data_IF_173361291248
#
_entry.id   IF_173361291248
#
_cell.length_a   1.000
_cell.length_b   1.000
_cell.length_c   1.000
_cell.angle_alpha   90.00
_cell.angle_beta   90.00
_cell.angle_gamma   90.00
#
_symmetry.space_group_name_H-M   'P 1'
#
loop_
_entity.id
_entity.type
_entity.pdbx_description
1 polymer ?
#
# COMPACT_ATOMS: atom_id res chain seq x y z
N UNK A 1 58.20 -34.68 21.60
CA UNK A 1 57.83 -34.63 19.83
C UNK A 1 57.80 -33.25 19.76
N UNK A 2 58.55 -32.37 19.50
CA UNK A 2 59.62 -32.13 18.45
C UNK A 2 58.41 -31.48 17.40
N UNK A 3 58.73 -30.17 17.76
CA UNK A 3 58.49 -28.67 16.46
C UNK A 3 59.01 -29.04 14.53
N UNK A 4 59.42 -28.14 14.18
CA UNK A 4 58.52 -27.04 14.01
C UNK A 4 57.96 -26.27 12.46
N UNK A 5 57.55 -25.65 12.23
CA UNK A 5 58.49 -24.28 11.48
C UNK A 5 57.14 -23.67 9.98
N UNK A 6 57.03 -22.31 9.70
CA UNK A 6 58.02 -21.53 9.39
C UNK A 6 56.68 -19.90 9.47
N UNK A 7 56.96 -19.27 9.98
CA UNK A 7 58.22 -17.81 9.55
C UNK A 7 57.51 -17.55 8.47
N UNK A 8 56.88 -15.95 7.52
CA UNK A 8 57.54 -14.88 8.40
C UNK A 8 56.88 -13.56 7.83
N UNK A 9 56.83 -12.35 8.08
CA UNK A 9 57.19 -11.37 7.88
C UNK A 9 56.08 -10.62 6.83
N UNK A 10 55.31 -9.39 6.96
CA UNK A 10 56.00 -7.91 6.67
C UNK A 10 54.82 -6.92 7.68
N UNK A 11 55.35 -5.85 8.76
CA UNK A 11 54.79 -5.07 8.69
C UNK A 11 54.00 -3.98 7.77
N UNK A 12 52.70 -3.11 7.37
CA UNK A 12 52.76 -1.77 7.38
C UNK A 12 51.54 -1.58 8.62
N UNK A 13 52.11 -0.11 8.69
CA UNK A 13 51.38 0.57 10.12
C UNK A 13 49.89 1.16 8.36
N UNK A 14 49.17 1.71 9.44
CA UNK A 14 47.78 2.83 9.42
C UNK A 14 47.87 3.25 8.07
N UNK A 15 46.59 3.70 7.82
CA UNK A 15 45.51 4.92 7.46
C UNK A 15 44.70 5.00 7.58
N UNK A 16 43.85 5.66 8.58
CA UNK A 16 42.20 6.02 8.18
C UNK A 16 41.99 6.47 7.24
N UNK A 17 40.47 6.45 7.01
CA UNK A 17 39.55 6.85 6.53
C UNK A 17 38.06 5.82 6.23
N UNK A 18 37.05 6.86 6.09
CA UNK A 18 36.12 6.60 6.97
C UNK A 18 34.90 6.04 5.96
N UNK A 19 33.30 5.16 7.09
CA UNK A 19 32.22 5.07 6.17
C UNK A 19 31.94 4.38 5.34
N UNK A 20 32.20 2.95 4.86
CA UNK A 20 31.29 2.71 3.45
C UNK A 20 30.01 2.01 4.82
N UNK A 21 28.79 1.75 4.31
CA UNK A 21 28.14 1.34 4.52
C UNK A 21 28.30 0.31 3.58
N UNK A 22 28.20 -0.74 4.16
CA UNK A 22 28.39 -1.99 3.32
C UNK A 22 26.62 -2.35 2.78
N UNK A 23 26.31 -2.08 1.63
CA UNK A 23 24.92 -2.51 1.46
C UNK A 23 25.48 -4.15 0.57
N UNK A 24 24.67 -4.86 1.76
CA UNK A 24 24.62 -6.33 2.09
C UNK A 24 24.00 -6.64 0.22
N UNK A 25 24.96 -6.99 -0.71
CA UNK A 25 24.36 -8.26 -1.80
C UNK A 25 23.05 -9.02 -1.01
N UNK A 26 22.35 -8.94 -0.98
CA UNK A 26 20.64 -9.67 -0.26
C UNK A 26 19.72 -9.76 -1.67
N UNK A 27 19.31 -11.05 -2.07
CA UNK A 27 19.19 -11.64 -2.88
C UNK A 27 17.83 -11.59 -3.99
N UNK A 28 17.97 -11.63 -5.22
CA UNK A 28 16.45 -11.52 -5.92
C UNK A 28 15.31 -11.24 -5.75
N UNK A 29 14.96 -9.17 -5.29
CA UNK A 29 13.54 -9.27 -5.32
C UNK A 29 13.44 -8.42 -7.28
N UNK A 30 13.22 -9.88 -7.98
CA UNK A 30 13.48 -9.27 -9.55
C UNK A 30 11.89 -8.11 -9.70
N UNK A 31 10.90 -8.45 -9.33
CA UNK A 31 9.63 -7.14 -9.59
C UNK A 31 10.46 -5.98 -9.34
N UNK A 32 11.04 -5.69 -8.81
CA UNK A 32 11.75 -4.02 -8.52
C UNK A 32 12.28 -3.52 -9.38
N UNK A 33 13.74 -4.66 -10.01
CA UNK A 33 14.60 -4.13 -11.01
C UNK A 33 13.95 -4.35 -12.13
N UNK A 34 12.62 -4.76 -12.75
CA UNK A 34 12.04 -4.70 -13.70
C UNK A 34 11.12 -3.27 -13.97
N UNK A 35 10.49 -2.70 -12.96
CA UNK A 35 9.76 -1.38 -12.23
C UNK A 35 10.37 -0.27 -13.03
N UNK A 36 11.93 -0.54 -12.28
CA UNK A 36 13.22 0.56 -12.22
C UNK A 36 13.39 0.73 -13.78
N UNK A 37 13.49 -0.56 -14.17
CA UNK A 37 14.42 -0.34 -15.84
C UNK A 37 12.87 0.17 -16.90
N UNK A 38 11.37 -0.12 -16.60
CA UNK A 38 10.69 1.10 -16.51
C UNK A 38 10.52 2.14 -16.91
N UNK A 39 10.80 2.75 -15.13
CA UNK A 39 10.82 4.28 -15.12
C UNK A 39 11.90 4.69 -15.54
N UNK A 40 13.45 3.99 -16.02
CA UNK A 40 14.73 4.50 -16.54
C UNK A 40 14.54 4.70 -17.98
N UNK A 41 13.72 3.70 -18.74
CA UNK A 41 13.11 3.91 -20.13
C UNK A 41 12.00 4.82 -20.47
N UNK A 42 10.86 5.22 -19.49
CA UNK A 42 10.33 6.33 -19.97
C UNK A 42 10.72 7.87 -19.35
N UNK A 43 11.41 7.54 -17.98
CA UNK A 43 11.97 9.17 -18.05
C UNK A 43 13.74 9.29 -18.69
N UNK A 44 13.72 8.08 -19.57
CA UNK A 44 15.59 8.47 -20.53
C UNK A 44 16.58 8.59 -19.43
N UNK A 45 16.31 7.82 -18.15
CA UNK A 45 17.72 7.82 -17.21
C UNK A 45 18.21 6.88 -16.55
N UNK A 46 19.43 6.72 -16.32
CA UNK A 46 20.02 5.43 -15.74
C UNK A 46 19.96 4.59 -14.77
N UNK A 47 19.96 3.51 -14.54
CA UNK A 47 19.09 2.49 -13.62
C UNK A 47 19.33 3.01 -12.37
N UNK A 48 20.53 4.03 -11.61
CA UNK A 48 21.12 4.45 -10.55
C UNK A 48 19.81 5.54 -10.10
N UNK A 49 19.61 6.81 -11.49
CA UNK A 49 18.75 7.60 -10.99
C UNK A 49 17.45 7.23 -11.41
N UNK A 50 17.02 6.16 -12.41
CA UNK A 50 15.68 5.88 -12.08
C UNK A 50 15.67 5.08 -10.58
N UNK A 51 16.62 4.42 -9.69
CA UNK A 51 16.48 3.69 -8.45
C UNK A 51 16.07 5.11 -7.71
N UNK A 52 17.37 6.36 -7.72
CA UNK A 52 17.07 7.47 -6.59
C UNK A 52 15.68 8.05 -6.90
N UNK A 53 15.10 7.92 -8.13
CA UNK A 53 13.75 8.77 -8.45
C UNK A 53 12.72 7.98 -7.58
N UNK A 54 12.79 6.58 -7.53
CA UNK A 54 11.95 5.61 -7.25
C UNK A 54 12.27 5.17 -5.66
N UNK A 55 13.02 5.94 -4.73
CA UNK A 55 13.03 5.81 -3.68
C UNK A 55 11.48 6.64 -3.23
N UNK A 56 11.11 5.56 -2.69
CA UNK A 56 9.71 6.36 -1.78
C UNK A 56 8.32 6.01 -2.78
N UNK A 57 8.80 5.21 -3.93
CA UNK A 57 7.47 5.37 -4.94
C UNK A 57 6.90 3.96 -4.48
N UNK A 58 7.45 3.25 -4.08
CA UNK A 58 6.69 1.94 -3.63
C UNK A 58 5.95 2.02 -2.54
N UNK A 59 5.26 1.26 -2.13
CA UNK A 59 4.43 1.43 -0.61
C UNK A 59 4.74 0.57 0.41
N UNK A 60 4.98 1.91 1.14
CA UNK A 60 5.98 1.57 2.27
C UNK A 60 5.23 1.16 3.38
N UNK A 61 6.32 0.42 4.53
CA UNK A 61 5.99 -0.23 5.35
C UNK A 61 5.73 0.76 6.46
N UNK A 62 4.48 0.63 7.09
CA UNK A 62 4.19 1.75 7.81
C UNK A 62 5.26 1.84 9.19
N UNK A 63 5.98 1.05 9.49
CA UNK A 63 6.98 0.95 10.37
C UNK A 63 7.97 1.85 9.93
N UNK A 64 8.45 1.92 8.67
CA UNK A 64 9.32 3.09 8.29
C UNK A 64 8.69 4.36 8.28
N UNK A 65 7.41 5.00 8.65
CA UNK A 65 6.68 6.09 9.01
C UNK A 65 6.84 6.24 10.74
N UNK A 66 6.76 5.10 10.96
CA UNK A 66 7.24 5.64 12.48
C UNK A 66 8.54 5.91 12.92
N UNK A 67 9.80 6.23 12.16
CA UNK A 67 10.90 6.73 12.41
C UNK A 67 10.87 8.15 12.32
N UNK A 68 9.89 8.88 11.62
CA UNK A 68 9.60 10.59 11.93
C UNK A 68 8.32 10.66 12.34
N UNK A 69 6.98 9.81 12.30
CA UNK A 69 6.00 10.14 12.37
C UNK A 69 5.41 8.87 13.52
N UNK A 70 6.55 8.99 14.77
CA UNK A 70 5.80 7.81 15.90
C UNK A 70 4.67 8.05 16.28
N UNK A 71 4.21 9.43 16.72
CA UNK A 71 2.74 9.09 16.80
C UNK A 71 1.66 8.66 16.36
N UNK A 72 1.35 9.61 15.09
CA UNK A 72 0.67 9.01 13.84
C UNK A 72 0.69 7.53 13.89
N UNK A 73 1.97 7.02 13.78
CA UNK A 73 2.14 5.40 13.59
C UNK A 73 1.18 4.52 14.57
N UNK A 74 1.81 4.95 15.82
CA UNK A 74 0.97 4.14 17.62
C UNK A 74 -0.61 4.34 17.04
N UNK A 75 -0.77 5.81 16.68
CA UNK A 75 -2.73 6.03 16.84
C UNK A 75 -3.25 5.13 15.62
N UNK A 76 -2.36 5.08 14.85
CA UNK A 76 -2.91 4.18 13.39
C UNK A 76 -2.99 2.42 14.53
N UNK A 77 -1.47 2.31 14.74
CA UNK A 77 -1.61 1.10 14.99
C UNK A 77 -2.53 0.29 16.18
N UNK A 78 -2.67 1.66 16.72
CA UNK A 78 -4.27 0.65 17.57
C UNK A 78 -5.60 1.47 17.12
N UNK A 79 -6.00 1.58 16.05
CA UNK A 79 -7.06 2.03 15.25
C UNK A 79 -7.89 0.49 14.34
N UNK A 80 -8.80 0.39 14.57
CA UNK A 80 -9.50 -0.10 13.06
C UNK A 80 -8.80 -0.54 11.90
N UNK A 81 -8.31 0.65 11.30
CA UNK A 81 -7.14 1.00 9.93
C UNK A 81 -6.31 -0.36 10.16
N UNK A 82 -5.85 -0.10 11.18
CA UNK A 82 -4.60 -1.25 10.84
C UNK A 82 -5.29 -2.56 11.18
N UNK A 83 -5.98 -2.84 11.40
CA UNK A 83 -6.60 -4.60 11.47
C UNK A 83 -7.13 -4.80 10.14
N UNK A 84 -7.54 -3.57 9.18
CA UNK A 84 -8.50 -4.01 8.21
C UNK A 84 -8.37 -5.27 7.35
N UNK A 85 -7.42 -5.67 7.05
CA UNK A 85 -7.34 -7.09 6.56
C UNK A 85 -7.00 -8.28 7.22
N UNK A 86 -6.46 -8.31 8.53
CA UNK A 86 -6.56 -9.03 9.22
C UNK A 86 -7.31 -9.25 10.32
N UNK A 87 -8.00 -8.27 10.95
CA UNK A 87 -9.09 -8.90 11.63
C UNK A 87 -9.78 -10.40 11.54
N UNK A 88 -9.80 -10.94 12.59
CA UNK A 88 -10.57 -12.66 12.43
C UNK A 88 -12.16 -12.40 12.41
N UNK A 89 -12.89 -11.43 12.77
CA UNK A 89 -14.43 -11.09 12.54
C UNK A 89 -14.61 -11.09 10.91
N UNK A 90 -13.86 -9.98 10.43
CA UNK A 90 -13.95 -9.46 9.04
C UNK A 90 -13.31 -10.96 8.12
N UNK A 91 -12.38 -11.32 8.23
CA UNK A 91 -11.68 -12.51 7.78
C UNK A 91 -13.25 -13.79 7.55
N UNK A 92 -13.79 -14.03 8.38
CA UNK A 92 -14.82 -15.09 8.60
C UNK A 92 -16.17 -14.13 7.80
N UNK A 93 -16.21 -13.00 8.05
CA UNK A 93 -17.41 -12.71 7.26
C UNK A 93 -17.06 -12.47 5.66
N UNK A 94 -16.24 -12.08 5.68
CA UNK A 94 -15.71 -12.10 3.97
C UNK A 94 -15.68 -13.72 3.30
N UNK A 95 -15.37 -14.75 3.90
CA UNK A 95 -15.11 -16.08 3.75
C UNK A 95 -16.39 -16.54 3.87
N UNK A 96 -17.54 -16.14 4.53
CA UNK A 96 -19.12 -16.62 4.15
C UNK A 96 -19.60 -15.95 3.27
N UNK A 97 -19.67 -14.59 3.17
CA UNK A 97 -19.98 -13.59 2.02
C UNK A 97 -19.68 -14.17 0.50
N UNK A 98 -18.38 -14.41 0.50
CA UNK A 98 -17.60 -14.80 -0.58
C UNK A 98 -18.64 -16.31 -1.14
N UNK A 99 -18.92 -17.36 -0.10
CA UNK A 99 -19.22 -18.20 0.06
C UNK A 99 -20.77 -18.60 -0.39
N UNK A 100 -21.97 -17.72 0.19
CA UNK A 100 -23.15 -17.74 -0.03
C UNK A 100 -23.16 -16.48 -1.12
N UNK A 101 -22.64 -15.77 -1.48
CA UNK A 101 -22.95 -15.10 -2.52
C UNK A 101 -22.05 -15.84 -3.87
N UNK A 102 -21.48 -16.86 -4.15
CA UNK A 102 -21.49 -17.75 -4.93
C UNK A 102 -19.96 -16.97 -5.70
N UNK A 103 -19.46 -16.61 -4.76
CA UNK A 103 -17.77 -15.84 -5.64
C UNK A 103 -18.28 -13.81 -5.74
N UNK A 104 -19.99 -13.68 -5.75
CA UNK A 104 -19.77 -12.63 -6.18
C UNK A 104 -19.35 -11.53 -5.48
N UNK A 105 -18.79 -11.31 -5.01
CA UNK A 105 -17.74 -10.20 -3.72
C UNK A 105 -16.74 -10.15 -3.87
N UNK A 106 -15.63 -11.28 -4.28
CA UNK A 106 -14.18 -11.94 -4.90
C UNK A 106 -13.80 -11.26 -6.10
N UNK A 107 -12.51 -11.73 -6.49
CA UNK A 107 -11.72 -11.03 -7.57
C UNK A 107 -12.08 -11.22 -9.06
N UNK A 108 -12.75 -12.26 -9.21
CA UNK A 108 -13.88 -12.51 -10.83
C UNK A 108 -15.28 -12.34 -11.06
N UNK A 109 -15.91 -12.11 -9.43
CA UNK A 109 -17.28 -11.92 -8.96
C UNK A 109 -17.64 -10.95 -9.65
N UNK A 110 -18.80 -10.20 -9.89
CA UNK A 110 -20.33 -9.21 -10.72
C UNK A 110 -19.66 -7.92 -9.45
N UNK A 111 -19.26 -8.09 -8.11
CA UNK A 111 -18.83 -7.03 -7.35
C UNK A 111 -17.22 -7.31 -6.80
N UNK A 112 -16.42 -7.13 -7.98
CA UNK A 112 -14.85 -7.84 -7.96
C UNK A 112 -14.50 -7.15 -6.87
N UNK A 113 -13.52 -8.06 -5.59
CA UNK A 113 -13.09 -7.22 -4.69
C UNK A 113 -13.72 -6.54 -3.42
N UNK A 114 -15.01 -6.61 -3.62
CA UNK A 114 -15.82 -5.89 -2.87
C UNK A 114 -15.33 -4.96 -1.38
N UNK A 115 -15.05 -6.19 -0.44
CA UNK A 115 -14.45 -6.39 0.78
C UNK A 115 -13.11 -5.26 0.79
N UNK A 116 -12.49 -6.02 -0.20
CA UNK A 116 -10.59 -6.05 0.13
C UNK A 116 -10.53 -4.10 -0.49
N UNK A 117 -10.89 -3.59 -1.33
CA UNK A 117 -10.87 -2.19 -1.86
C UNK A 117 -11.20 -1.35 -0.58
N UNK A 118 -11.66 -1.51 0.64
CA UNK A 118 -12.05 -0.70 1.22
C UNK A 118 -11.24 -1.40 2.91
N UNK A 119 -10.66 -2.63 2.83
CA UNK A 119 -10.12 -3.48 3.76
C UNK A 119 -8.64 -2.94 3.86
N UNK A 120 -8.08 -3.18 2.36
CA UNK A 120 -6.48 -3.52 1.96
C UNK A 120 -6.61 -2.49 0.87
N UNK A 121 -6.39 -1.62 0.52
CA UNK A 121 -6.49 -0.72 -0.82
C UNK A 121 -5.47 -1.22 -1.43
N UNK A 122 -4.05 -1.36 -0.43
CA UNK A 122 -2.87 -1.07 -0.94
C UNK A 122 -3.13 -2.68 -1.51
N UNK A 123 -3.80 -3.75 -1.02
CA UNK A 123 -3.77 -5.15 -2.01
C UNK A 123 -4.12 -5.15 -2.99
N UNK A 124 -5.69 -4.40 -3.37
CA UNK A 124 -6.48 -4.10 -4.80
C UNK A 124 -5.55 -3.50 -5.47
N UNK A 125 -4.91 -2.54 -4.85
CA UNK A 125 -3.88 -1.77 -6.18
C UNK A 125 -3.08 -2.61 -6.71
N UNK A 126 -2.11 -3.62 -5.78
CA UNK A 126 -1.00 -3.98 -6.29
C UNK A 126 -1.74 -5.98 -6.75
N UNK A 127 -3.26 -5.94 -6.86
CA UNK A 127 -3.80 -6.93 -7.32
C UNK A 127 -3.59 -8.19 -7.06
N UNK A 128 -3.25 -8.04 -5.62
CA UNK A 128 -2.65 -9.64 -4.90
C UNK A 128 -3.99 -10.60 -4.35
N UNK A 129 -5.04 -10.48 -5.35
CA UNK A 129 -6.42 -11.11 -4.92
C UNK A 129 -6.36 -12.49 -5.89
N UNK A 130 -6.64 -13.73 -5.67
CA UNK A 130 -6.85 -14.94 -6.06
C UNK A 130 -8.21 -14.87 -6.74
N UNK A 131 -8.25 -15.66 -7.43
CA UNK A 131 -9.42 -15.21 -8.43
C UNK A 131 -10.09 -17.08 -7.47
N UNK A 132 -11.85 -16.50 -7.43
CA UNK A 132 -12.35 -17.36 -6.66
C UNK A 132 -12.75 -18.70 -7.81
N UNK A 133 -12.67 -19.71 -7.07
CA UNK A 133 -12.86 -21.16 -7.06
C UNK A 133 -13.94 -21.34 -6.73
N UNK A 134 -15.24 -21.87 -7.24
CA UNK A 134 -16.58 -22.73 -6.12
C UNK A 134 -15.52 -24.46 -5.81
N UNK A 135 -14.46 -24.44 -5.69
CA UNK A 135 -14.01 -25.60 -4.74
C UNK A 135 -14.13 -25.32 -3.28
N UNK A 136 -14.08 -26.12 -2.07
CA UNK A 136 -14.68 -26.16 -0.91
C UNK A 136 -13.72 -25.54 0.07
N UNK A 137 -12.77 -25.14 -0.70
CA UNK A 137 -11.75 -24.28 0.47
C UNK A 137 -11.92 -22.82 0.13
N UNK A 138 -12.74 -22.07 0.72
CA UNK A 138 -12.82 -20.97 1.12
C UNK A 138 -11.23 -20.37 1.91
N UNK A 139 -10.24 -20.01 1.55
CA UNK A 139 -9.25 -19.34 2.35
C UNK A 139 -9.91 -17.19 2.60
N UNK A 140 -9.60 -17.32 3.60
CA UNK A 140 -9.46 -15.63 3.54
C UNK A 140 -8.49 -15.20 2.58
N UNK A 141 -9.39 -13.68 1.98
CA UNK A 141 -8.48 -13.16 1.30
C UNK A 141 -6.98 -12.73 1.79
N UNK A 142 -6.83 -12.19 2.65
CA UNK A 142 -5.66 -12.19 3.55
C UNK A 142 -4.28 -13.05 3.37
N UNK A 143 -4.63 -14.20 3.17
CA UNK A 143 -3.47 -15.32 3.13
C UNK A 143 -3.07 -15.09 1.87
N UNK A 144 -3.16 -13.72 0.68
CA UNK A 144 -2.91 -13.92 -0.58
C UNK A 144 -2.22 -12.25 -0.36
N UNK A 145 -1.76 -12.03 0.29
CA UNK A 145 -1.45 -10.40 0.89
C UNK A 145 -0.03 -10.24 0.81
N UNK A 146 0.60 -9.32 0.24
CA UNK A 146 1.81 -9.48 0.89
C UNK A 146 2.47 -8.82 2.53
N UNK A 147 3.12 -8.19 2.90
CA UNK A 147 3.63 -7.58 3.99
C UNK A 147 2.96 -6.69 3.94
N UNK A 148 3.23 -5.52 3.36
CA UNK A 148 2.72 -4.53 3.05
C UNK A 148 1.39 -4.11 3.02
N UNK A 149 0.77 -4.78 2.25
CA UNK A 149 -1.08 -5.00 2.18
C UNK A 149 -1.72 -5.72 3.13
N UNK A 150 -1.11 -6.35 4.43
CA UNK A 150 -1.07 -7.11 5.29
C UNK A 150 -1.71 -5.76 6.47
N UNK A 151 -1.11 -4.83 6.31
CA UNK A 151 -1.07 -3.67 7.17
C UNK A 151 -2.81 -2.91 6.63
N UNK A 152 -3.56 -3.71 6.06
CA UNK A 152 -5.02 -3.06 6.10
C UNK A 152 -4.97 -1.66 5.06
N UNK A 153 -5.49 -0.69 6.38
CA UNK A 153 -5.86 0.70 5.77
C UNK A 153 -4.34 1.46 6.53
N UNK A 154 -3.17 1.68 5.95
CA UNK A 154 -1.88 1.95 6.19
C UNK A 154 -1.45 3.48 5.80
N UNK A 155 -0.61 4.21 6.39
CA UNK A 155 -0.60 4.97 5.81
C UNK A 155 -0.39 5.70 4.44
N UNK A 156 0.27 4.72 3.57
CA UNK A 156 0.26 5.37 1.96
C UNK A 156 -0.87 4.90 1.45
N UNK A 157 -2.10 4.07 1.70
CA UNK A 157 -3.24 4.60 1.48
C UNK A 157 -4.12 5.21 2.04
N UNK A 158 -3.97 5.94 2.65
CA UNK A 158 -4.54 7.79 2.63
C UNK A 158 -3.44 8.64 2.52
N UNK A 159 -2.20 8.30 2.56
CA UNK A 159 -1.06 10.02 2.67
C UNK A 159 -1.16 9.63 0.84
N UNK A 160 -1.17 8.62 -0.01
CA UNK A 160 -0.56 8.40 -1.63
C UNK A 160 -2.11 9.07 -2.04
N UNK A 161 -3.35 8.36 -1.98
CA UNK A 161 -4.64 9.00 -2.65
C UNK A 161 -4.37 10.97 -3.29
N UNK A 162 -4.41 10.61 -4.28
CA UNK A 162 -4.32 11.96 -5.74
C UNK A 162 -5.60 12.45 -6.18
N UNK A 163 -6.68 11.68 -5.95
CA UNK A 163 -7.47 12.49 -6.25
C UNK A 163 -8.81 11.25 -6.03
N UNK A 164 -9.93 11.47 -6.23
CA UNK A 164 -11.10 10.72 -6.16
C UNK A 164 -11.56 10.49 -7.55
N UNK A 165 -12.08 8.73 -8.11
CA UNK A 165 -12.54 8.70 -9.22
C UNK A 165 -14.26 8.83 -8.89
N UNK A 166 -15.04 9.66 -9.27
CA UNK A 166 -15.96 10.17 -9.44
C UNK A 166 -16.85 9.60 -10.55
N UNK A 167 -15.94 9.08 -11.76
CA UNK A 167 -16.45 8.95 -13.47
C UNK A 167 -16.96 7.19 -12.72
N UNK A 168 -16.29 6.36 -11.86
CA UNK A 168 -16.59 5.15 -11.93
C UNK A 168 -17.83 4.91 -11.39
N UNK A 169 -18.61 4.00 -11.95
CA UNK A 169 -20.26 3.34 -11.51
C UNK A 169 -21.49 3.93 -11.67
N UNK A 170 -21.50 4.70 -12.39
CA UNK A 170 -23.60 5.06 -12.42
C UNK A 170 -24.26 3.29 -12.32
N UNK A 171 -23.48 2.67 -12.99
CA UNK A 171 -24.35 1.03 -13.50
C UNK A 171 -24.69 0.39 -11.64
N UNK A 172 -23.57 0.55 -10.35
CA UNK A 172 -23.84 -0.01 -9.01
C UNK A 172 -24.63 1.20 -8.18
N UNK A 173 -25.53 1.89 -8.51
CA UNK A 173 -26.11 2.94 -7.87
C UNK A 173 -25.54 4.12 -7.10
N UNK A 174 -25.45 4.84 -8.10
CA UNK A 174 -25.09 6.42 -7.36
C UNK A 174 -26.45 7.38 -7.65
N UNK A 175 -26.29 7.92 -6.28
CA UNK A 175 -26.80 9.24 -5.88
C UNK A 175 -26.40 10.79 -6.78
N UNK A 176 -25.41 10.56 -7.59
CA UNK A 176 -24.94 11.33 -8.28
C UNK A 176 -23.45 12.72 -8.50
N UNK A 177 -23.36 12.35 -6.60
CA UNK A 177 -21.82 12.71 -6.14
C UNK A 177 -20.87 11.89 -6.86
N UNK A 178 -20.72 10.50 -6.52
CA UNK A 178 -19.44 9.41 -7.12
C UNK A 178 -18.89 9.34 -6.52
N UNK A 179 -18.78 9.58 -4.73
CA UNK A 179 -17.94 9.36 -3.86
C UNK A 179 -18.75 8.42 -3.01
N UNK A 180 -18.27 6.51 -3.27
CA UNK A 180 -18.77 5.57 -2.56
C UNK A 180 -17.93 4.22 -2.93
N UNK A 181 -17.67 3.50 -2.24
CA UNK A 181 -16.80 1.84 -2.45
C UNK A 181 -15.16 2.03 -3.15
N UNK A 182 -14.82 2.92 -2.32
CA UNK A 182 -13.65 2.53 -2.81
C UNK A 182 -13.49 3.75 -3.83
N UNK A 183 -13.93 4.87 -4.51
CA UNK A 183 -13.50 5.92 -5.52
C UNK A 183 -12.17 6.75 -5.14
N UNK A 184 -11.25 5.77 -4.71
CA UNK A 184 -9.67 5.97 -4.30
C UNK A 184 -8.77 6.25 -5.41
N UNK A 185 -8.20 6.83 -6.11
CA UNK A 185 -7.02 6.95 -6.85
C UNK A 185 -5.55 7.22 -5.94
N UNK A 186 -4.85 6.22 -5.91
CA UNK A 186 -3.57 6.26 -5.70
C UNK A 186 -2.31 6.79 -6.62
N UNK A 187 -1.44 7.74 -6.02
CA UNK A 187 -0.60 8.08 -6.67
C UNK A 187 0.50 6.94 -6.56
N UNK A 188 0.80 5.94 -7.51
CA UNK A 188 1.63 5.00 -7.80
C UNK A 188 2.54 5.52 -8.10
N UNK A 189 2.95 6.70 -9.33
CA UNK A 189 3.96 7.17 -9.94
C UNK A 189 4.99 8.19 -9.50
N UNK A 190 4.53 9.07 -8.87
CA UNK A 190 5.87 9.40 -8.01
C UNK A 190 5.89 9.41 -6.61
N UNK A 191 5.41 8.66 -5.61
CA UNK A 191 5.18 8.18 -4.49
C UNK A 191 4.73 9.44 -3.43
N UNK A 192 4.29 10.66 -4.46
CA UNK A 192 3.97 11.81 -3.39
C UNK A 192 2.83 11.51 -2.16
N UNK A 193 3.42 11.80 -1.32
CA UNK A 193 2.43 11.99 0.26
C UNK A 193 1.85 13.00 0.32
N UNK A 194 0.97 13.28 0.69
CA UNK A 194 -0.20 14.07 1.30
C UNK A 194 -0.86 14.10 2.15
N UNK A 195 -0.79 15.30 3.15
CA UNK A 195 -1.15 15.49 4.63
C UNK A 195 -1.47 16.85 5.50
N UNK A 196 -2.09 17.17 5.85
CA UNK A 196 -2.53 18.33 6.74
C UNK A 196 -1.66 19.19 6.69
N UNK A 197 -0.55 18.86 7.25
CA UNK A 197 0.94 20.01 7.44
C UNK A 197 1.30 21.06 6.00
N UNK A 198 1.24 22.26 6.69
CA UNK A 198 1.56 22.90 5.81
C UNK A 198 2.50 23.79 5.38
N UNK A 199 3.66 22.93 5.91
CA UNK A 199 4.87 23.50 6.31
C UNK A 199 5.99 21.85 6.55
N UNK A 200 5.83 21.21 5.98
CA UNK A 200 6.02 19.54 6.07
C UNK A 200 7.46 19.45 6.29
N UNK A 201 8.26 19.27 7.02
CA UNK A 201 9.71 18.87 7.07
C UNK A 201 10.57 18.54 5.71
N UNK A 202 10.96 18.79 4.90
CA UNK A 202 11.93 18.02 3.87
C UNK A 202 12.51 16.85 4.18
N UNK A 203 12.62 15.54 3.73
CA UNK A 203 13.09 14.35 3.92
C UNK A 203 13.97 13.54 2.53
N UNK A 204 14.65 12.88 3.09
CA UNK A 204 14.99 11.78 1.77
C UNK A 204 14.15 10.78 1.39
N UNK A 205 13.33 10.65 1.96
CA UNK A 205 12.49 9.48 2.05
C UNK A 205 11.24 9.48 1.19
N UNK A 206 10.37 10.86 1.13
CA UNK A 206 9.35 11.11 0.80
C UNK A 206 8.92 12.95 -0.01
N UNK A 207 8.36 12.99 -1.35
CA UNK A 207 8.06 14.32 -1.24
C UNK A 207 6.71 14.61 -0.69
N UNK A 208 6.50 15.70 -0.43
CA UNK A 208 5.06 16.27 0.07
C UNK A 208 4.41 17.12 -1.01
N UNK A 209 3.11 17.26 -1.08
CA UNK A 209 2.27 17.56 -1.63
C UNK A 209 1.33 19.52 -0.53
N UNK A 210 1.88 20.00 -0.40
CA UNK A 210 1.41 20.82 0.59
C UNK A 210 -0.16 21.61 0.19
N UNK A 211 -0.51 21.49 -0.75
CA UNK A 211 -1.62 21.93 -1.48
C UNK A 211 -2.86 21.36 -1.69
N UNK A 212 -2.85 20.26 -1.07
CA UNK A 212 -3.57 19.34 -1.81
C UNK A 212 -4.73 19.22 -0.26
N UNK A 213 -4.69 20.18 1.02
CA UNK A 213 -5.34 20.18 2.59
C UNK A 213 -6.71 19.56 2.76
N UNK A 214 -7.34 20.42 1.63
CA UNK A 214 -9.07 20.27 1.33
C UNK A 214 -9.25 18.48 1.41
N UNK A 215 -8.84 17.81 0.41
CA UNK A 215 -8.89 16.52 0.43
C UNK A 215 -8.72 15.77 1.50
N UNK A 216 -7.52 15.81 1.62
CA UNK A 216 -7.19 15.11 3.79
C UNK A 216 -8.32 15.11 4.42
N UNK A 217 -8.73 16.75 4.71
CA UNK A 217 -9.64 17.22 5.50
C UNK A 217 -11.28 16.99 5.10
N UNK A 218 -11.41 16.69 3.86
CA UNK A 218 -12.77 17.19 3.36
C UNK A 218 -13.51 15.42 3.75
N UNK A 219 -14.55 15.32 3.89
CA UNK A 219 -15.29 13.77 4.03
C UNK A 219 -15.32 13.17 2.61
N UNK A 220 -14.73 13.56 1.71
CA UNK A 220 -14.51 12.90 0.42
C UNK A 220 -14.03 12.18 0.80
N UNK A 221 -12.70 12.12 1.10
CA UNK A 221 -11.63 11.01 1.35
C UNK A 221 -12.29 9.54 2.55
N UNK A 222 -13.11 9.86 3.61
CA UNK A 222 -13.72 8.97 4.43
C UNK A 222 -14.99 8.49 3.52
N UNK A 223 -15.98 9.11 3.12
CA UNK A 223 -16.89 9.10 2.51
C UNK A 223 -16.51 7.45 1.18
N UNK A 224 -15.28 7.92 0.78
CA UNK A 224 -15.10 6.47 -0.17
C UNK A 224 -15.13 5.41 0.35
N UNK A 225 -14.74 5.32 1.60
CA UNK A 225 -14.75 3.94 1.88
C UNK A 225 -16.16 3.27 2.92
N UNK A 226 -16.42 4.98 3.48
CA UNK A 226 -17.46 4.90 4.36
C UNK A 226 -18.76 5.02 4.34
N UNK A 227 -18.73 5.16 3.06
CA UNK A 227 -20.46 5.07 2.23
C UNK A 227 -20.40 3.86 1.06
N UNK A 228 -21.21 2.75 1.57
CA UNK A 228 -21.07 2.24 0.67
C UNK A 228 -22.39 1.49 0.57
N UNK A 229 -22.16 1.37 -0.57
CA UNK A 229 -23.42 1.23 -1.83
C UNK A 229 -23.53 -0.32 -2.97
N UNK A 230 -24.98 -0.94 -2.33
CA UNK A 230 -24.70 -2.08 -3.42
C UNK A 230 -25.61 -1.44 -4.29
N UNK A 231 -25.54 -1.99 -5.45
CA UNK A 231 -26.41 -1.38 -6.65
C UNK A 231 -27.83 -2.50 -6.17
N UNK A 232 -28.94 -1.72 -5.98
CA UNK A 232 -30.31 -2.25 -6.33
C UNK A 232 -31.29 -1.57 -4.85
N UNK A 233 -30.05 -1.15 -3.94
CA UNK A 233 -31.36 -0.74 -2.46
C UNK A 233 -31.25 1.03 -3.13
N UNK A 234 -32.42 1.58 -2.77
CA UNK A 234 -32.85 2.81 -2.68
C UNK A 234 -32.16 3.39 -1.47
N UNK A 235 -31.68 4.20 -1.73
CA UNK A 235 -30.78 5.02 -0.39
C UNK A 235 -31.64 4.99 0.55
N UNK A 236 -31.44 4.17 1.76
CA UNK A 236 -31.77 3.66 3.22
C UNK A 236 -32.25 5.38 3.49
N UNK A 237 -30.92 6.58 3.41
CA UNK A 237 -31.53 7.91 3.92
C UNK A 237 -32.70 8.57 3.25
N UNK A 238 -32.53 8.88 1.77
CA UNK A 238 -33.54 9.62 1.13
C UNK A 238 -34.36 8.40 0.32
N UNK A 239 -34.62 7.61 0.44
CA UNK A 239 -35.69 6.39 -0.25
C UNK A 239 -35.94 6.61 -1.54
N UNK A 240 -35.07 6.98 -2.34
CA UNK A 240 -34.76 6.93 -3.69
C UNK A 240 -33.66 6.27 -4.61
#
# INVERSE_FOLDING_TARGET
MRHPSQAAFVMLVLLMHPFACAVGEEEDFEPHVEILQKIAEEVGCSLEEAHSKAVGTEFADPETCAVCHPRQYQEWLGSSHSYGAISPTFNSFEMVARRVLKGAVANNGALRNFCNKCHTPIGEELGEFTDYTDDSSVTPMRDSLSEVSAHGVSCDACHRVKELDTTLNEPLGKLGDGVANTSLILDTLTGMRRGPLTDPVANGFHSVSSNDYDFMTGDGLCAACHDVRIGHSTDAMTGE
#
